data_IF_828981613658
#
_entry.id   IF_828981613658
#
_cell.length_a   1.000
_cell.length_b   1.000
_cell.length_c   1.000
_cell.angle_alpha   90.00
_cell.angle_beta   90.00
_cell.angle_gamma   90.00
#
_symmetry.space_group_name_H-M   'P 1'
#
loop_
_entity.id
_entity.type
_entity.pdbx_description
1 polymer ?
#
# COMPACT_ATOMS: atom_id res chain seq x y z
N UNK A 1 -18.09 41.00 -11.69
CA UNK A 1 -18.37 39.57 -12.51
C UNK A 1 -17.23 38.63 -12.05
N UNK A 2 -17.73 37.70 -11.07
CA UNK A 2 -16.91 37.18 -10.20
C UNK A 2 -16.25 35.72 -10.84
N UNK A 3 -15.22 35.69 -11.00
CA UNK A 3 -14.43 34.50 -11.01
C UNK A 3 -14.24 33.72 -9.99
N UNK A 4 -15.55 32.55 -9.85
CA UNK A 4 -15.42 32.05 -9.18
C UNK A 4 -14.40 30.35 -8.96
N UNK A 5 -13.43 31.20 -8.34
CA UNK A 5 -12.03 30.10 -8.22
C UNK A 5 -12.82 28.65 -7.65
N UNK A 6 -13.18 27.85 -8.52
CA UNK A 6 -13.79 26.54 -8.20
C UNK A 6 -12.83 26.13 -7.13
N UNK A 7 -12.52 26.45 -6.19
CA UNK A 7 -12.11 25.31 -5.25
C UNK A 7 -12.31 23.88 -5.09
N UNK A 8 -11.16 23.02 -5.57
CA UNK A 8 -11.29 21.71 -5.89
C UNK A 8 -11.31 21.40 -4.24
N UNK A 9 -11.94 21.00 -3.79
CA UNK A 9 -12.42 20.72 -2.52
C UNK A 9 -12.44 19.30 -2.45
N UNK A 10 -11.92 19.09 -2.09
CA UNK A 10 -11.58 17.21 -1.62
C UNK A 10 -12.32 17.18 -0.43
N UNK A 11 -13.36 16.57 -0.12
CA UNK A 11 -14.33 15.84 0.80
C UNK A 11 -13.66 15.22 1.70
N UNK A 12 -13.82 15.31 3.43
CA UNK A 12 -12.87 15.02 4.21
C UNK A 12 -13.07 13.54 4.44
N UNK A 13 -14.36 12.94 3.75
CA UNK A 13 -14.21 11.42 3.47
C UNK A 13 -12.94 10.62 2.55
N UNK A 14 -12.72 11.65 1.28
CA UNK A 14 -11.92 11.00 0.63
C UNK A 14 -10.42 11.32 1.17
N UNK A 15 -10.37 12.27 2.05
CA UNK A 15 -8.99 12.32 2.35
C UNK A 15 -9.04 10.89 3.93
N UNK A 16 -10.05 10.79 3.91
CA UNK A 16 -10.08 9.45 5.21
C UNK A 16 -9.63 8.10 4.33
N UNK A 17 -10.38 7.75 3.23
CA UNK A 17 -9.73 6.94 2.64
C UNK A 17 -8.66 6.64 2.02
N UNK A 18 -7.98 7.72 1.64
CA UNK A 18 -6.66 7.64 0.73
C UNK A 18 -5.45 7.86 2.27
N UNK A 19 -5.64 7.88 3.84
CA UNK A 19 -5.05 7.79 4.62
C UNK A 19 -5.20 6.48 5.07
N UNK A 20 -6.55 5.44 4.59
CA UNK A 20 -6.46 3.94 4.78
C UNK A 20 -5.53 3.32 4.03
N UNK A 21 -5.38 3.50 2.93
CA UNK A 21 -4.70 3.26 1.85
C UNK A 21 -3.02 3.24 1.96
N UNK A 22 -3.05 4.56 2.34
CA UNK A 22 -1.29 5.00 2.50
C UNK A 22 -0.72 3.97 3.68
N UNK A 23 -1.75 3.80 5.20
CA UNK A 23 -1.17 2.53 6.01
C UNK A 23 -0.47 1.79 5.66
N UNK A 24 -2.18 0.78 5.06
CA UNK A 24 -2.16 -0.35 4.13
C UNK A 24 -1.05 -0.99 3.75
N UNK A 25 -0.49 0.28 2.49
CA UNK A 25 0.46 0.41 1.57
C UNK A 25 2.00 -0.15 2.51
N UNK A 26 2.16 1.25 3.81
CA UNK A 26 2.94 1.11 4.62
C UNK A 26 3.40 0.13 5.29
N UNK A 27 2.04 -0.77 5.93
CA UNK A 27 2.43 -2.04 6.78
C UNK A 27 2.94 -2.80 5.83
N UNK A 28 2.57 -3.21 4.32
CA UNK A 28 2.54 -4.24 3.41
C UNK A 28 4.33 -3.94 3.04
N UNK A 29 4.47 -2.71 3.29
CA UNK A 29 6.03 -1.98 2.36
C UNK A 29 7.05 -2.69 3.61
N UNK A 30 6.62 -2.30 4.55
CA UNK A 30 7.41 -3.01 5.78
C UNK A 30 7.95 -4.63 6.32
N UNK A 31 6.68 -5.49 6.03
CA UNK A 31 6.72 -6.53 5.71
C UNK A 31 7.69 -7.37 4.76
N UNK A 32 7.61 -6.43 3.21
CA UNK A 32 8.25 -6.84 2.58
C UNK A 32 9.57 -6.66 2.84
N UNK A 33 10.19 -5.42 3.18
CA UNK A 33 11.40 -5.04 3.65
C UNK A 33 12.01 -5.67 5.09
N UNK A 34 11.47 -6.56 5.51
CA UNK A 34 11.70 -7.37 6.58
C UNK A 34 11.78 -9.02 5.85
N UNK A 35 11.53 -9.21 4.58
CA UNK A 35 11.62 -10.79 4.41
C UNK A 35 13.12 -10.74 3.79
N UNK A 36 14.34 -9.81 3.10
CA UNK A 36 15.61 -9.96 3.28
C UNK A 36 16.37 -10.31 4.95
N UNK A 37 15.92 -10.02 5.55
CA UNK A 37 16.20 -10.21 7.11
C UNK A 37 15.88 -11.47 7.56
N UNK A 38 14.33 -11.66 7.19
CA UNK A 38 13.98 -13.31 7.52
C UNK A 38 14.70 -14.58 6.65
N UNK A 39 14.87 -14.18 5.17
CA UNK A 39 15.47 -15.35 4.69
C UNK A 39 17.27 -14.96 4.69
N UNK A 40 17.69 -14.36 5.82
CA UNK A 40 19.35 -13.99 6.04
C UNK A 40 19.77 -15.79 6.11
N UNK A 41 20.95 -16.42 5.74
CA UNK A 41 21.29 -17.43 5.44
C UNK A 41 22.36 -17.83 6.77
N UNK A 42 22.27 -17.01 7.70
CA UNK A 42 22.64 -16.93 8.90
C UNK A 42 21.90 -17.35 9.75
N UNK A 43 20.78 -17.08 9.81
CA UNK A 43 19.69 -17.36 10.85
C UNK A 43 19.41 -18.87 10.70
N UNK A 44 19.67 -19.75 11.53
CA UNK A 44 18.77 -21.08 11.40
C UNK A 44 17.36 -20.59 11.63
N UNK A 45 16.37 -21.01 10.77
CA UNK A 45 14.75 -21.06 10.25
C UNK A 45 14.62 -22.55 11.16
N UNK A 46 13.07 -22.62 11.16
CA UNK A 46 12.61 -23.94 11.76
C UNK A 46 12.10 -24.03 9.99
N UNK A 47 11.75 -25.26 9.71
CA UNK A 47 10.93 -25.71 8.30
C UNK A 47 9.26 -24.65 8.53
N UNK A 48 8.73 -24.58 9.74
CA UNK A 48 7.78 -23.99 9.65
C UNK A 48 7.65 -22.55 9.60
N UNK A 49 8.54 -21.58 10.47
CA UNK A 49 8.86 -20.55 10.11
C UNK A 49 9.17 -20.23 8.79
N UNK A 50 9.88 -21.22 7.76
CA UNK A 50 9.90 -20.74 6.47
C UNK A 50 8.90 -20.64 5.62
N UNK A 51 7.69 -21.85 5.62
CA UNK A 51 6.65 -21.87 5.41
C UNK A 51 5.37 -21.28 5.70
N UNK A 52 5.40 -20.62 6.87
CA UNK A 52 4.82 -19.36 7.62
C UNK A 52 5.24 -18.09 6.60
N UNK A 53 6.65 -17.84 6.33
CA UNK A 53 7.24 -16.97 5.73
C UNK A 53 6.55 -16.39 3.89
N UNK A 54 6.66 -18.11 3.29
CA UNK A 54 6.23 -17.75 2.20
C UNK A 54 4.92 -17.67 1.89
N UNK A 55 3.59 -18.18 2.58
CA UNK A 55 2.43 -18.22 2.74
C UNK A 55 2.00 -16.53 3.04
N UNK A 56 2.73 -15.95 3.45
CA UNK A 56 2.92 -14.66 3.90
C UNK A 56 3.46 -13.82 2.63
N UNK A 57 4.60 -13.93 2.21
CA UNK A 57 5.07 -13.70 1.18
C UNK A 57 3.94 -13.60 0.08
N UNK A 58 3.36 -14.87 -0.42
CA UNK A 58 2.56 -15.16 -1.31
C UNK A 58 1.55 -14.03 -1.22
N UNK A 59 0.78 -13.96 -0.14
CA UNK A 59 -0.40 -13.18 0.06
C UNK A 59 0.35 -11.96 -0.26
N UNK A 60 1.40 -11.29 0.04
CA UNK A 60 1.71 -9.81 -0.20
C UNK A 60 1.67 -9.50 -1.58
N UNK A 61 2.66 -10.77 -2.40
CA UNK A 61 2.78 -10.69 -3.64
C UNK A 61 1.94 -10.51 -4.35
N UNK A 62 0.66 -11.39 -4.55
CA UNK A 62 -0.40 -11.34 -4.84
C UNK A 62 -1.28 -10.15 -4.87
N UNK A 63 -1.14 -9.30 -4.08
CA UNK A 63 -2.09 -8.18 -3.44
C UNK A 63 -0.91 -6.99 -3.95
N UNK A 64 -0.07 -6.93 -4.12
CA UNK A 64 0.64 -5.65 -4.12
C UNK A 64 0.83 -5.09 -5.29
N UNK A 65 0.49 -5.56 -6.40
CA UNK A 65 0.24 -5.00 -7.51
C UNK A 65 -1.21 -4.47 -8.29
N UNK A 66 -2.11 -4.99 -7.29
CA UNK A 66 -3.50 -4.35 -7.01
C UNK A 66 -3.56 -3.31 -6.25
N UNK A 67 -3.13 -3.24 -4.78
CA UNK A 67 -2.58 -1.98 -3.84
C UNK A 67 -2.35 -0.98 -4.88
N UNK A 68 -1.06 -1.11 -5.26
CA UNK A 68 -0.83 -0.07 -6.10
C UNK A 68 -1.29 0.62 -7.33
N UNK A 69 -2.19 -0.34 -8.02
CA UNK A 69 -2.74 -0.06 -8.86
C UNK A 69 -4.04 0.90 -8.35
N UNK A 70 -5.06 0.85 -7.64
CA UNK A 70 -5.92 0.99 -6.43
C UNK A 70 -5.27 2.74 -6.35
N UNK A 71 -4.33 2.49 -5.39
CA UNK A 71 -3.77 3.85 -4.79
C UNK A 71 -3.36 4.55 -6.47
N UNK A 72 -2.72 4.33 -7.32
CA UNK A 72 -2.48 5.48 -8.58
C UNK A 72 -3.79 5.67 -9.25
N UNK A 73 -5.04 4.38 -9.09
CA UNK A 73 -6.45 5.32 -9.46
C UNK A 73 -6.76 6.38 -8.48
N UNK A 74 -6.95 6.16 -7.07
CA UNK A 74 -7.20 7.46 -6.33
C UNK A 74 -6.05 8.26 -6.19
N UNK A 75 -4.81 8.39 -6.46
CA UNK A 75 -4.08 9.50 -6.80
C UNK A 75 -4.03 9.96 -7.48
N UNK A 76 -4.41 9.37 -8.85
CA UNK A 76 -5.04 10.30 -10.49
C UNK A 76 -6.32 11.12 -10.19
N UNK A 77 -6.75 10.59 -9.75
CA UNK A 77 -8.89 10.79 -9.57
C UNK A 77 -8.67 12.60 -9.03
N UNK A 78 -7.69 12.11 -8.01
CA UNK A 78 -7.08 13.64 -7.23
C UNK A 78 -5.71 14.74 -8.23
N UNK A 79 -5.76 14.01 -8.57
CA UNK A 79 -4.52 14.83 -9.51
C UNK A 79 -5.26 15.41 -10.59
N UNK A 80 -6.29 14.73 -11.31
CA UNK A 80 -6.55 15.41 -12.80
C UNK A 80 -7.79 16.23 -12.12
N UNK A 81 -8.46 16.60 -11.11
CA UNK A 81 -9.15 17.03 -10.76
C UNK A 81 -10.10 17.86 -11.75
N UNK A 82 -11.12 16.99 -12.35
CA UNK A 82 -11.70 16.69 -13.75
C UNK A 82 -13.29 16.15 -12.35
#
# INVERSE_FOLDING_TARGET
MGKSQESKTIAYQDILEIKAYLRELEMWHKVLHFMPHFLDAKIRRTPQEVKACAEMFEVVYQNFDTLITEADKYLNKFASGK
#
